data_IF_448630073695
#
_entry.id   IF_448630073695
#
_cell.length_a   1.000
_cell.length_b   1.000
_cell.length_c   1.000
_cell.angle_alpha   90.00
_cell.angle_beta   90.00
_cell.angle_gamma   90.00
#
_symmetry.space_group_name_H-M   'P 1'
#
loop_
_entity.id
_entity.type
_entity.pdbx_description
1 polymer ?
#
# COMPACT_ATOMS: atom_id res chain seq x y z
N UNK A 1 3.30 14.58 20.35
CA UNK A 1 4.26 13.99 19.44
C UNK A 1 4.06 14.86 18.50
N UNK A 2 5.79 15.60 18.58
CA UNK A 2 5.75 16.31 17.52
C UNK A 2 5.26 16.28 15.98
N UNK A 3 4.44 16.28 15.16
CA UNK A 3 4.30 16.12 13.63
C UNK A 3 5.45 16.74 13.15
N UNK A 4 5.75 18.01 13.38
CA UNK A 4 6.81 18.96 12.46
C UNK A 4 8.09 18.23 12.59
N UNK A 5 8.51 17.07 13.26
CA UNK A 5 9.59 16.34 13.64
C UNK A 5 9.83 15.62 12.39
N UNK A 6 9.20 15.23 11.43
CA UNK A 6 9.13 13.91 10.77
C UNK A 6 10.33 14.54 9.36
N UNK A 7 11.09 13.06 8.94
CA UNK A 7 11.65 13.42 8.09
C UNK A 7 10.96 12.90 6.28
N UNK A 8 11.17 13.36 5.51
CA UNK A 8 10.50 12.99 4.25
C UNK A 8 10.44 11.75 3.75
N UNK A 9 11.58 10.41 4.61
CA UNK A 9 11.43 9.34 4.22
C UNK A 9 10.36 8.95 5.21
N UNK A 10 10.09 9.11 6.48
CA UNK A 10 9.33 8.59 7.24
C UNK A 10 7.65 8.83 6.69
N UNK A 11 7.26 10.10 6.34
CA UNK A 11 6.04 10.35 5.59
C UNK A 11 5.91 9.89 4.51
N UNK A 12 6.99 9.44 3.34
CA UNK A 12 6.76 8.62 2.49
C UNK A 12 6.26 6.76 2.95
N UNK A 13 7.22 6.57 4.12
CA UNK A 13 6.67 4.80 4.22
C UNK A 13 5.58 4.76 4.42
N UNK A 14 5.07 5.89 5.77
CA UNK A 14 3.51 5.50 6.16
C UNK A 14 2.84 5.75 5.19
N UNK A 15 2.83 6.78 4.10
CA UNK A 15 1.57 6.96 3.10
C UNK A 15 1.59 5.79 2.54
N UNK A 16 2.66 5.76 1.95
CA UNK A 16 2.92 4.36 1.31
C UNK A 16 2.27 2.91 1.54
N UNK A 17 2.23 2.83 3.07
CA UNK A 17 1.46 1.53 4.22
C UNK A 17 0.43 1.95 3.96
N UNK A 18 0.08 3.20 4.18
CA UNK A 18 -1.72 3.28 4.29
C UNK A 18 -2.31 2.88 2.70
N UNK A 19 -1.62 3.19 1.42
CA UNK A 19 -2.31 3.07 0.08
C UNK A 19 -1.67 1.43 -0.06
N UNK A 20 -1.00 0.92 0.38
CA UNK A 20 -0.33 -0.48 0.26
C UNK A 20 -1.66 -1.38 0.63
N UNK A 21 -2.05 -1.03 2.15
CA UNK A 21 -2.64 -1.95 2.52
C UNK A 21 -4.41 -1.82 2.15
N UNK A 22 -4.74 -0.43 1.55
CA UNK A 22 -5.90 0.09 1.36
C UNK A 22 -6.24 -1.01 0.03
N UNK A 23 -5.01 -0.84 -0.88
CA UNK A 23 -5.13 -1.23 -2.14
C UNK A 23 -5.17 -2.96 -1.97
N UNK A 24 -4.45 -3.52 -1.31
CA UNK A 24 -4.33 -4.85 -0.84
C UNK A 24 -5.43 -5.87 0.19
N UNK A 25 -6.31 -4.54 0.38
CA UNK A 25 -7.74 -5.12 1.11
C UNK A 25 -8.75 -5.00 0.15
N UNK A 26 -8.78 -4.14 -0.48
CA UNK A 26 -9.81 -3.72 -1.59
C UNK A 26 -9.39 -4.98 -2.73
N UNK A 27 -8.45 -5.22 -3.13
CA UNK A 27 -8.31 -6.35 -4.39
C UNK A 27 -8.27 -7.75 -4.21
N UNK A 28 -8.19 -7.75 -2.24
CA UNK A 28 -8.82 -9.15 -1.88
C UNK A 28 -10.33 -9.02 -1.66
N UNK A 29 -10.96 -8.11 -1.34
CA UNK A 29 -12.33 -8.23 -1.64
C UNK A 29 -12.91 -7.65 -2.91
N UNK A 30 -12.51 -7.40 -3.78
CA UNK A 30 -12.84 -7.34 -5.07
C UNK A 30 -12.67 -8.93 -5.76
N UNK A 31 -11.63 -9.83 -5.34
CA UNK A 31 -11.08 -10.89 -6.19
C UNK A 31 -12.19 -12.27 -5.22
N UNK A 32 -12.17 -11.94 -4.05
CA UNK A 32 -13.00 -13.25 -3.11
C UNK A 32 -14.54 -12.90 -3.43
N UNK A 33 -14.99 -11.43 -3.44
CA UNK A 33 -16.51 -11.28 -2.93
C UNK A 33 -17.36 -10.60 -4.72
N UNK A 34 -16.34 -9.85 -5.51
CA UNK A 34 -16.42 -9.71 -6.76
C UNK A 34 -16.30 -10.33 -8.27
N UNK A 35 -15.19 -11.22 -8.27
CA UNK A 35 -14.60 -11.92 -9.04
C UNK A 35 -14.83 -13.98 -8.56
N UNK A 36 -15.52 -14.01 -7.20
CA UNK A 36 -15.69 -15.43 -6.87
C UNK A 36 -14.55 -16.13 -7.07
N UNK A 37 -13.42 -15.34 -6.72
CA UNK A 37 -12.05 -16.51 -6.33
C UNK A 37 -11.93 -16.62 -5.01
N UNK A 38 -11.47 -17.93 -5.36
CA UNK A 38 -10.83 -18.89 -3.97
C UNK A 38 -10.44 -17.54 -2.81
N UNK A 39 -11.09 -17.79 -1.36
CA UNK A 39 -10.54 -16.84 -0.72
C UNK A 39 -8.88 -17.05 -0.42
N UNK A 40 -8.29 -17.61 -0.08
CA UNK A 40 -6.78 -17.64 -0.33
C UNK A 40 -6.18 -17.55 -1.24
N UNK A 41 -6.56 -17.57 -2.36
CA UNK A 41 -6.10 -17.12 -3.76
C UNK A 41 -6.22 -15.48 -3.62
N UNK A 42 -7.43 -15.04 -3.82
CA UNK A 42 -7.60 -13.35 -3.40
C UNK A 42 -6.73 -12.86 -2.41
N UNK A 43 -6.86 -13.57 -1.32
CA UNK A 43 -5.59 -13.00 -0.46
C UNK A 43 -4.23 -12.49 -0.40
N UNK A 44 -3.53 -14.06 -1.40
CA UNK A 44 -2.38 -13.94 -2.07
C UNK A 44 -2.24 -13.25 -2.82
N UNK A 45 -2.98 -12.61 -4.15
CA UNK A 45 -2.97 -11.44 -4.64
C UNK A 45 -2.97 -10.18 -4.43
N UNK A 46 -3.97 -9.83 -3.21
CA UNK A 46 -4.32 -8.82 -2.31
C UNK A 46 -2.47 -8.72 -1.66
N UNK A 47 -2.11 -9.11 -1.43
CA UNK A 47 -0.84 -9.71 -0.41
C UNK A 47 0.22 -9.13 -1.31
N UNK A 48 0.12 -9.93 -2.31
CA UNK A 48 1.40 -9.70 -3.56
C UNK A 48 1.28 -8.19 -4.12
N UNK A 49 0.39 -7.53 -4.44
CA UNK A 49 0.07 -6.30 -4.73
C UNK A 49 0.37 -5.06 -4.50
N UNK A 50 -0.19 -5.62 -2.86
CA UNK A 50 0.10 -4.62 -1.88
C UNK A 50 1.11 -4.02 -1.57
N UNK A 51 2.05 -5.29 -1.63
CA UNK A 51 3.99 -5.42 -1.69
C UNK A 51 4.16 -4.42 -2.97
N UNK A 52 4.21 -4.68 -3.89
CA UNK A 52 3.80 -3.97 -5.56
C UNK A 52 3.82 -2.34 -5.51
N UNK A 53 2.69 -2.21 -4.25
CA UNK A 53 2.12 -1.23 -4.67
C UNK A 53 2.86 -0.38 -3.45
N UNK A 54 3.22 -0.86 -2.30
CA UNK A 54 4.22 -0.05 -1.56
C UNK A 54 5.47 0.44 -1.96
N UNK A 55 6.28 -0.44 -2.98
CA UNK A 55 7.54 -0.14 -3.48
C UNK A 55 7.52 1.39 -4.39
N UNK A 56 6.44 0.82 -5.31
CA UNK A 56 5.98 1.87 -6.20
C UNK A 56 5.52 3.40 -5.53
N UNK A 57 4.95 3.56 -4.57
CA UNK A 57 4.12 4.74 -3.75
C UNK A 57 5.44 5.15 -3.10
N UNK A 58 6.36 4.38 -2.26
CA UNK A 58 7.26 4.76 -1.45
C UNK A 58 8.35 5.76 -2.41
N UNK A 59 8.51 5.01 -3.63
CA UNK A 59 9.64 5.56 -4.34
C UNK A 59 9.14 6.81 -5.24
N UNK A 60 7.73 6.85 -5.27
CA UNK A 60 6.82 8.03 -5.79
C UNK A 60 7.29 9.54 -5.01
N UNK A 61 6.77 9.03 -3.35
CA UNK A 61 6.70 10.04 -2.31
C UNK A 61 7.73 10.26 -1.94
N UNK A 62 8.85 9.12 -1.70
CA UNK A 62 10.00 10.25 -0.84
C UNK A 62 10.78 11.08 -2.60
N UNK A 63 10.54 10.69 -3.66
CA UNK A 63 11.00 11.49 -4.50
C UNK A 63 9.89 12.72 -4.29
N UNK A 64 8.85 13.21 -4.06
CA UNK A 64 8.19 14.05 -4.37
C UNK A 64 8.55 14.96 -2.95
N UNK A 65 8.26 14.04 -1.65
CA UNK A 65 9.10 14.88 -0.60
C UNK A 65 10.34 15.34 -0.21
N UNK A 66 11.30 15.31 -1.24
CA UNK A 66 12.37 15.49 -1.24
C UNK A 66 12.39 16.52 -2.47
N UNK A 67 11.46 17.67 -2.92
CA UNK A 67 11.32 18.59 -3.98
C UNK A 67 11.13 19.14 -2.66
#
# INVERSE_FOLDING_TARGET
MDLDSWTPDDNARRLATLIATAVGVFTFVALWLGASLHALLGLVLGAVLGVVVWFIARRLLVSWFRR
#
